data_IF_219864371068
#
_entry.id   IF_219864371068
#
_cell.length_a   1.000
_cell.length_b   1.000
_cell.length_c   1.000
_cell.angle_alpha   90.00
_cell.angle_beta   90.00
_cell.angle_gamma   90.00
#
_symmetry.space_group_name_H-M   'P 1'
#
loop_
_entity.id
_entity.type
_entity.pdbx_description
1 polymer ?
#
# COMPACT_ATOMS: atom_id res chain seq x y z
N UNK A 1 -0.89 7.41 -2.90
CA UNK A 1 -1.06 8.24 -1.99
C UNK A 1 -0.77 9.89 -2.78
N UNK A 2 -1.56 10.97 -2.64
CA UNK A 2 -1.23 12.19 -3.10
C UNK A 2 -0.33 13.08 -2.02
N UNK A 3 0.39 14.10 -2.23
CA UNK A 3 0.94 14.88 -1.64
C UNK A 3 0.18 15.24 -0.24
N UNK A 4 -1.10 15.66 -0.67
CA UNK A 4 -1.53 15.76 0.57
C UNK A 4 -2.22 15.02 1.35
N UNK A 5 -2.37 13.66 0.93
CA UNK A 5 -2.50 12.64 1.91
C UNK A 5 -1.22 11.63 2.33
N UNK A 6 -0.06 12.23 1.93
CA UNK A 6 1.18 11.62 2.91
C UNK A 6 1.81 12.87 3.45
N UNK A 7 1.02 13.98 3.45
CA UNK A 7 1.58 14.51 4.33
C UNK A 7 0.44 14.83 6.13
N UNK A 8 -0.86 14.22 5.51
CA UNK A 8 -2.01 14.49 6.23
C UNK A 8 -2.29 13.00 7.14
N UNK A 9 -2.34 11.80 6.41
CA UNK A 9 -3.01 10.67 6.55
C UNK A 9 -1.71 9.67 6.51
N UNK A 10 -0.56 9.87 5.65
CA UNK A 10 0.12 8.72 5.80
C UNK A 10 1.89 9.20 5.66
N UNK A 11 2.38 10.10 6.47
CA UNK A 11 3.59 10.48 6.59
C UNK A 11 4.77 9.38 6.62
N UNK A 12 5.79 9.75 6.75
CA UNK A 12 7.07 8.43 6.26
C UNK A 12 6.80 6.93 5.81
N UNK A 13 5.95 7.52 4.38
CA UNK A 13 5.91 6.77 3.36
C UNK A 13 4.89 5.11 3.99
N UNK A 14 4.27 5.48 4.89
CA UNK A 14 3.92 4.22 5.64
C UNK A 14 2.59 4.04 4.80
N UNK A 15 2.32 4.69 4.06
CA UNK A 15 1.25 3.80 2.40
C UNK A 15 1.68 2.83 1.47
N UNK A 16 2.79 2.71 1.95
CA UNK A 16 3.79 1.50 1.25
C UNK A 16 3.62 0.13 2.68
N UNK A 17 2.18 -0.06 2.83
CA UNK A 17 2.15 -0.62 4.31
C UNK A 17 2.45 -1.99 3.89
N UNK A 18 2.25 -2.64 2.93
CA UNK A 18 2.32 -4.28 2.85
C UNK A 18 4.23 -4.32 2.32
N UNK A 19 4.65 -2.92 1.81
CA UNK A 19 6.62 -3.74 1.88
C UNK A 19 7.01 -3.03 3.13
N UNK A 20 6.13 -2.01 3.88
CA UNK A 20 6.78 -1.96 5.41
C UNK A 20 6.32 -3.26 6.18
N UNK A 21 5.66 -4.15 5.75
CA UNK A 21 5.57 -5.43 6.90
C UNK A 21 6.21 -6.17 6.03
N UNK A 22 6.23 -6.54 4.75
CA UNK A 22 7.08 -7.85 4.80
C UNK A 22 8.56 -7.27 4.38
N UNK A 23 9.05 -6.05 4.67
CA UNK A 23 10.78 -5.56 5.05
C UNK A 23 10.92 -4.72 6.20
N UNK A 24 10.32 -4.98 7.42
CA UNK A 24 10.11 -4.27 8.39
C UNK A 24 11.94 -3.73 9.25
N UNK A 25 12.80 -4.23 8.26
CA UNK A 25 14.24 -3.56 8.54
C UNK A 25 14.67 -2.66 7.39
N UNK A 26 13.77 -2.71 6.60
CA UNK A 26 13.75 -1.78 5.58
C UNK A 26 13.39 -0.08 6.04
N UNK A 27 14.86 1.24 5.63
CA UNK A 27 13.88 2.11 6.20
C UNK A 27 13.08 2.58 5.34
N UNK A 28 11.86 3.46 5.77
CA UNK A 28 11.14 4.31 4.75
C UNK A 28 11.31 4.84 3.55
N UNK A 29 12.58 5.72 3.61
CA UNK A 29 12.56 6.03 2.54
C UNK A 29 13.38 5.29 1.35
N UNK A 30 13.12 4.00 1.80
CA UNK A 30 13.34 3.04 0.97
C UNK A 30 12.46 1.90 0.34
N UNK A 31 10.90 2.24 0.87
CA UNK A 31 10.01 1.81 0.56
C UNK A 31 9.35 1.50 -0.52
N UNK A 32 9.95 2.70 -1.68
CA UNK A 32 9.54 2.76 -2.67
C UNK A 32 10.29 2.04 -3.99
N UNK A 33 11.72 2.03 -3.44
CA UNK A 33 12.70 0.89 -4.28
C UNK A 33 12.00 -0.55 -3.80
N UNK A 34 11.86 -0.49 -2.77
CA UNK A 34 10.95 -2.32 -2.42
C UNK A 34 9.83 -2.17 -3.64
N UNK A 35 8.92 -1.32 -3.32
CA UNK A 35 7.63 -1.76 -4.27
C UNK A 35 7.73 -1.75 -5.97
N UNK A 36 8.83 -0.98 -6.53
CA UNK A 36 8.96 -0.88 -7.58
C UNK A 36 10.08 -2.40 -8.16
N UNK A 37 10.82 -2.94 -6.72
CA UNK A 37 11.26 -4.03 -7.34
C UNK A 37 10.06 -5.32 -7.01
N UNK A 38 9.15 -5.12 -6.58
CA UNK A 38 8.52 -6.34 -6.27
C UNK A 38 7.51 -6.45 -7.54
N UNK A 39 7.11 -5.39 -7.94
CA UNK A 39 6.01 -4.60 -9.79
C UNK A 39 7.29 -5.52 -10.27
N UNK A 40 8.46 -4.88 -10.63
CA UNK A 40 9.55 -6.17 -11.65
C UNK A 40 9.14 -7.72 -11.12
N UNK A 41 9.43 -8.07 -10.38
CA UNK A 41 9.42 -9.79 -10.05
C UNK A 41 7.99 -9.97 -10.14
N UNK A 42 7.00 -9.27 -10.85
CA UNK A 42 5.63 -9.50 -10.54
C UNK A 42 4.30 -9.95 -9.84
N UNK A 43 4.78 -9.61 -8.30
CA UNK A 43 4.15 -9.73 -7.19
C UNK A 43 3.15 -8.65 -7.03
N UNK A 44 2.44 -8.10 -8.55
CA UNK A 44 1.66 -6.70 -8.74
C UNK A 44 0.49 -7.42 -8.25
N UNK A 45 0.17 -8.46 -8.57
CA UNK A 45 -1.31 -9.44 -8.50
C UNK A 45 -1.80 -9.89 -7.03
N UNK A 46 -0.36 -9.84 -6.23
CA UNK A 46 -0.70 -10.56 -4.94
C UNK A 46 -0.30 -9.14 -3.99
N UNK A 47 0.02 -8.25 -4.41
CA UNK A 47 -0.27 -7.13 -3.64
C UNK A 47 -1.43 -6.08 -3.61
N UNK A 48 -1.83 -5.91 -2.15
CA UNK A 48 -2.70 -4.94 -2.30
C UNK A 48 -2.77 -3.20 -2.69
N UNK A 49 -2.65 -2.64 -3.71
CA UNK A 49 -2.41 -1.88 -4.07
C UNK A 49 -3.99 -0.95 -4.61
N UNK A 50 -4.36 0.35 -3.64
CA UNK A 50 -5.31 0.95 -4.26
C UNK A 50 -4.55 2.19 -4.64
N UNK A 51 -6.06 3.30 -5.36
CA UNK A 51 -5.60 4.24 -5.99
C UNK A 51 -5.43 5.57 -5.15
N UNK A 52 -5.65 5.27 -3.71
CA UNK A 52 -5.64 6.33 -2.84
C UNK A 52 -6.50 5.73 -1.43
N UNK A 53 -6.22 7.04 -0.51
CA UNK A 53 -6.67 6.33 0.70
C UNK A 53 -8.21 6.82 1.26
N UNK A 54 -9.03 7.38 0.13
CA UNK A 54 -10.80 6.99 0.16
C UNK A 54 -10.81 5.78 -0.16
N UNK A 55 -10.18 4.79 -0.89
CA UNK A 55 -10.41 3.01 -1.30
C UNK A 55 -10.05 2.66 -0.53
N UNK A 56 -9.07 2.89 0.33
CA UNK A 56 -8.53 1.63 1.71
C UNK A 56 -9.44 2.63 2.65
N UNK A 57 -10.01 3.31 2.91
CA UNK A 57 -11.03 3.72 4.05
C UNK A 57 -12.66 2.77 3.74
N UNK A 58 -12.80 2.84 2.25
CA UNK A 58 -13.96 2.67 1.78
C UNK A 58 -14.40 1.42 2.20
N UNK A 59 -13.11 0.39 1.53
CA UNK A 59 -12.50 -1.26 1.94
C UNK A 59 -12.64 -1.40 3.56
N UNK A 60 -12.23 -0.89 4.17
CA UNK A 60 -12.15 -0.92 5.80
C UNK A 60 -13.29 -0.93 6.20
N UNK A 61 -14.30 0.28 5.63
CA UNK A 61 -15.59 0.08 6.54
C UNK A 61 -16.41 -0.56 5.73
N UNK A 62 -16.64 -1.12 4.51
CA UNK A 62 -17.53 -1.78 3.75
C UNK A 62 -17.50 -3.10 4.22
N UNK A 63 -18.25 -4.23 4.31
CA UNK A 63 -18.36 -5.23 4.63
C UNK A 63 -17.84 -6.24 3.71
N UNK A 64 -17.26 -6.96 3.38
CA UNK A 64 -16.55 -7.71 2.35
C UNK A 64 -17.13 -8.47 1.84
N UNK A 65 -17.51 -7.59 0.02
CA UNK A 65 -18.13 -8.45 -0.80
C UNK A 65 -17.40 -9.47 -1.20
N UNK A 66 -17.49 -10.94 -0.72
CA UNK A 66 -17.47 -12.08 -0.87
C UNK A 66 -17.35 -11.94 -2.60
N UNK A 67 -16.71 -12.28 -3.22
CA UNK A 67 -16.27 -12.48 -4.91
C UNK A 67 -16.07 -13.65 -5.04
N UNK A 68 -17.74 -14.71 -5.13
CA UNK A 68 -18.00 -15.61 -5.32
C UNK A 68 -17.03 -16.11 -6.29
N UNK A 69 -16.64 -17.40 -6.30
CA UNK A 69 -15.61 -17.69 -7.60
C UNK A 69 -16.41 -18.60 -8.40
#
# INVERSE_FOLDING_TARGET
ANPLERLFIAPFWVHYHCEHHCFMYVPCYNLEKAHKLLLGKGFRERMRITKGYVEVLRRCGSKEVTVAA
#
